data_IF_279082933129
#
_entry.id   IF_279082933129
#
_cell.length_a   1.000
_cell.length_b   1.000
_cell.length_c   1.000
_cell.angle_alpha   90.00
_cell.angle_beta   90.00
_cell.angle_gamma   90.00
#
_symmetry.space_group_name_H-M   'P 1'
#
loop_
_entity.id
_entity.type
_entity.pdbx_description
1 polymer ?
#
# COMPACT_ATOMS: atom_id res chain seq x y z
N UNK A 1 10.06 0.40 17.29
CA UNK A 1 9.96 0.05 16.03
C UNK A 1 9.36 0.15 15.09
N UNK A 2 7.78 0.84 15.10
CA UNK A 2 6.64 0.85 13.96
C UNK A 2 7.02 1.46 13.00
N UNK A 3 8.13 2.79 13.00
CA UNK A 3 8.69 2.46 11.52
C UNK A 3 9.22 1.43 10.03
N UNK A 4 9.77 0.76 11.09
CA UNK A 4 10.81 -0.35 10.02
C UNK A 4 9.44 -1.71 9.91
N UNK A 5 8.43 -1.54 10.68
CA UNK A 5 7.12 -2.67 10.23
C UNK A 5 6.89 -2.15 9.30
N UNK A 6 5.83 -0.70 9.44
CA UNK A 6 5.58 0.23 8.56
C UNK A 6 5.89 -0.01 7.16
N UNK A 7 7.15 0.51 7.02
CA UNK A 7 8.43 0.01 5.91
C UNK A 7 7.96 -1.36 5.57
N UNK A 8 8.04 -2.52 5.79
CA UNK A 8 7.85 -3.98 5.94
C UNK A 8 6.74 -4.55 5.42
N UNK A 9 5.52 -3.83 6.17
CA UNK A 9 4.45 -3.23 5.73
C UNK A 9 3.94 -2.94 3.93
N UNK A 10 4.58 -1.89 3.83
CA UNK A 10 4.54 -1.26 2.52
C UNK A 10 5.19 -2.50 1.44
N UNK A 11 6.27 -2.62 1.61
CA UNK A 11 6.83 -3.82 0.87
C UNK A 11 6.46 -4.47 0.69
N UNK A 12 5.27 -5.26 1.67
CA UNK A 12 4.54 -6.61 1.44
C UNK A 12 3.48 -6.71 1.01
N UNK A 13 2.75 -5.12 0.97
CA UNK A 13 1.52 -5.08 0.07
C UNK A 13 1.94 -4.92 -1.68
N UNK A 14 2.76 -4.26 -2.01
CA UNK A 14 3.28 -3.58 -3.02
C UNK A 14 3.75 -4.98 -3.65
N UNK A 15 4.57 -6.07 -3.18
CA UNK A 15 4.26 -7.25 -3.61
C UNK A 15 3.53 -7.98 -3.63
N UNK A 16 1.98 -7.67 -3.22
CA UNK A 16 1.06 -8.75 -2.61
C UNK A 16 0.15 -7.51 -4.03
N UNK A 17 -0.14 -6.53 -4.11
CA UNK A 17 -0.93 -5.84 -5.31
C UNK A 17 -0.26 -5.93 -6.71
N UNK A 18 0.97 -6.03 -6.93
CA UNK A 18 1.50 -6.76 -8.14
C UNK A 18 1.72 -7.74 -8.46
N UNK A 19 1.38 -8.78 -7.52
CA UNK A 19 1.17 -10.28 -7.59
C UNK A 19 -0.39 -10.28 -7.82
N UNK A 20 -1.39 -9.65 -7.68
CA UNK A 20 -2.32 -9.74 -8.26
C UNK A 20 -3.23 -9.62 -9.03
N UNK A 21 -2.54 -8.74 -10.08
CA UNK A 21 -2.47 -9.08 -11.49
C UNK A 21 -2.22 -10.50 -11.85
N UNK A 22 -1.12 -10.90 -11.42
CA UNK A 22 -0.92 -12.51 -12.22
C UNK A 22 -1.86 -13.40 -11.87
N UNK A 23 -2.74 -13.24 -10.68
CA UNK A 23 -3.63 -14.12 -9.97
C UNK A 23 -4.98 -14.03 -11.13
N UNK A 24 -5.09 -13.21 -12.13
CA UNK A 24 -5.87 -12.93 -13.15
C UNK A 24 -7.55 -13.04 -12.11
N UNK A 25 -7.86 -12.01 -11.78
CA UNK A 25 -8.68 -12.24 -10.48
C UNK A 25 -9.11 -13.66 -9.56
N UNK A 26 -8.17 -13.62 -8.84
CA UNK A 26 -7.87 -14.90 -8.30
C UNK A 26 -8.70 -16.34 -8.96
N UNK A 27 -8.75 -16.67 -10.24
CA UNK A 27 -8.45 -17.93 -10.87
C UNK A 27 -7.64 -18.51 -10.54
N UNK A 28 -6.31 -17.84 -10.58
CA UNK A 28 -5.12 -19.04 -10.97
C UNK A 28 -4.63 -19.36 -8.98
N UNK A 29 -4.98 -20.71 -8.64
CA UNK A 29 -4.84 -20.77 -7.30
C UNK A 29 -3.37 -20.38 -6.73
N UNK A 30 -2.38 -21.32 -7.39
CA UNK A 30 -1.29 -21.01 -7.13
C UNK A 30 -0.83 -19.34 -6.81
N UNK A 31 -1.00 -18.21 -7.76
CA UNK A 31 -0.82 -17.18 -7.35
C UNK A 31 -2.04 -16.76 -6.67
N UNK A 32 -2.35 -17.43 -6.20
CA UNK A 32 -3.80 -16.59 -5.20
C UNK A 32 -3.54 -16.73 -4.05
N UNK A 33 -3.11 -18.17 -4.00
CA UNK A 33 -2.40 -17.88 -2.37
C UNK A 33 -1.17 -17.48 -2.19
N UNK A 34 0.19 -17.41 -2.69
CA UNK A 34 1.11 -16.42 -2.79
C UNK A 34 0.62 -15.07 -2.50
N UNK A 35 -0.46 -14.21 -3.36
CA UNK A 35 -0.96 -12.73 -2.97
C UNK A 35 -1.35 -13.13 -1.72
N UNK A 36 -2.09 -13.99 -1.53
CA UNK A 36 -3.06 -13.79 0.10
C UNK A 36 -2.33 -14.17 1.05
N UNK A 37 -1.02 -15.14 1.04
CA UNK A 37 0.05 -15.25 1.97
C UNK A 37 0.56 -13.95 2.43
N UNK A 38 1.27 -12.80 0.79
CA UNK A 38 1.95 -11.57 1.26
C UNK A 38 0.54 -10.70 1.93
N UNK A 39 -0.21 -10.50 1.86
CA UNK A 39 -0.92 -9.66 1.92
C UNK A 39 -1.47 -9.67 3.96
N UNK A 40 -1.45 -11.16 4.19
CA UNK A 40 -1.49 -11.74 5.48
C UNK A 40 -0.23 -11.07 6.09
N UNK A 41 0.98 -11.30 5.63
CA UNK A 41 2.30 -10.83 5.85
C UNK A 41 2.27 -9.14 6.41
N UNK A 42 1.68 -8.57 5.47
CA UNK A 42 1.63 -6.92 5.14
C UNK A 42 1.31 -6.88 6.38
N UNK A 43 -0.59 -7.26 6.26
CA UNK A 43 -1.12 -6.87 7.86
C UNK A 43 -0.70 -7.49 8.93
N UNK A 44 0.47 -8.04 9.11
CA UNK A 44 0.89 -8.94 10.66
C UNK A 44 1.65 -7.67 10.54
N UNK A 45 2.55 -7.44 9.87
CA UNK A 45 3.50 -6.17 10.30
C UNK A 45 2.85 -4.78 9.94
N UNK A 46 1.63 -4.55 9.63
CA UNK A 46 0.76 -3.20 9.94
C UNK A 46 0.23 -3.22 11.35
N UNK A 47 0.07 -4.54 11.82
CA UNK A 47 -0.32 -4.66 13.17
C UNK A 47 0.03 -3.98 14.23
N UNK A 48 1.28 -4.89 13.70
CA UNK A 48 2.78 -4.25 14.93
C UNK A 48 3.00 -2.85 14.83
N UNK A 49 3.37 -2.48 13.54
CA UNK A 49 3.23 -0.70 13.42
C UNK A 49 2.43 -0.30 14.19
N UNK A 50 1.01 -0.40 14.29
CA UNK A 50 0.32 0.19 15.11
C UNK A 50 0.34 0.03 16.68
N UNK A 51 0.87 -0.93 17.12
CA UNK A 51 0.58 -0.91 18.76
C UNK A 51 1.74 0.20 18.93
N UNK A 52 2.65 0.76 18.11
CA UNK A 52 3.79 1.97 18.50
C UNK A 52 2.94 3.06 18.53
N UNK A 53 2.03 3.42 17.10
CA UNK A 53 1.86 4.70 16.55
C UNK A 53 0.27 4.69 16.69
N UNK A 54 -0.09 5.83 17.08
CA UNK A 54 -1.73 6.08 16.65
C UNK A 54 -2.11 5.63 15.60
N UNK A 55 -3.54 4.79 15.75
CA UNK A 55 -4.24 4.52 14.49
C UNK A 55 -4.01 4.89 13.02
N UNK A 56 -4.68 6.60 13.61
CA UNK A 56 -4.92 7.27 12.27
C UNK A 56 -3.30 8.09 12.14
N UNK A 57 -2.52 7.52 12.06
CA UNK A 57 -0.84 8.60 11.54
C UNK A 57 -0.35 6.96 11.09
N UNK A 58 -0.67 5.85 11.42
CA UNK A 58 -0.58 4.55 10.85
C UNK A 58 -0.85 3.81 9.11
N UNK A 59 -2.44 4.56 9.59
CA UNK A 59 -3.10 4.33 8.30
C UNK A 59 -3.09 5.59 6.95
N UNK A 60 -2.38 6.87 7.42
CA UNK A 60 -1.71 8.27 6.52
C UNK A 60 -0.88 7.78 5.79
N UNK A 61 0.38 7.23 6.63
CA UNK A 61 1.40 6.81 6.18
C UNK A 61 1.64 5.47 5.17
N UNK A 62 0.87 4.35 6.17
CA UNK A 62 0.64 3.42 5.11
C UNK A 62 -0.36 3.63 3.61
N UNK A 63 -1.07 4.20 3.49
CA UNK A 63 -1.91 4.70 2.39
C UNK A 63 -1.24 5.38 1.65
N UNK A 64 -0.44 6.57 1.92
CA UNK A 64 0.13 7.86 1.28
C UNK A 64 1.50 7.17 0.81
N UNK A 65 2.18 6.19 1.56
CA UNK A 65 3.73 5.78 0.82
C UNK A 65 2.71 4.64 0.21
N UNK A 66 2.31 3.49 0.40
CA UNK A 66 1.98 2.78 -0.29
C UNK A 66 1.51 2.80 -1.77
N UNK A 67 0.68 3.76 -2.03
CA UNK A 67 0.06 4.40 -3.15
C UNK A 67 1.17 4.74 -4.06
N UNK A 68 2.18 5.78 -3.48
CA UNK A 68 2.71 5.92 -4.32
C UNK A 68 3.75 5.29 -4.77
N UNK A 69 4.45 4.36 -4.30
CA UNK A 69 5.06 3.12 -4.37
C UNK A 69 3.98 2.26 -5.82
N UNK A 70 3.08 1.90 -5.24
CA UNK A 70 2.20 1.06 -5.97
C UNK A 70 1.96 1.66 -7.56
N UNK A 71 1.72 2.85 -7.61
CA UNK A 71 1.78 3.73 -9.15
C UNK A 71 2.72 3.55 -9.31
N UNK A 72 3.84 3.95 -8.99
CA UNK A 72 5.32 3.83 -9.49
C UNK A 72 5.77 2.74 -9.85
N UNK A 73 5.55 1.39 -9.39
CA UNK A 73 5.35 0.01 -9.85
C UNK A 73 4.36 -0.20 -11.36
N UNK A 74 3.25 0.21 -11.30
CA UNK A 74 2.54 0.43 -11.91
C UNK A 74 2.18 0.88 -13.44
N UNK A 75 3.55 2.29 -13.24
CA UNK A 75 3.58 2.88 -14.47
C UNK A 75 5.13 2.26 -14.75
N UNK A 76 6.26 2.15 -13.88
CA UNK A 76 7.59 1.16 -14.81
C UNK A 76 6.91 -0.67 -15.16
N UNK A 77 6.55 -1.41 -14.70
CA UNK A 77 6.48 -2.38 -14.83
C UNK A 77 4.78 -2.93 -15.45
N UNK A 78 4.24 -2.02 -15.53
CA UNK A 78 3.04 -2.49 -16.06
C UNK A 78 2.48 -1.36 -17.14
N UNK A 79 3.58 -0.60 -17.78
CA UNK A 79 3.46 0.30 -18.29
C UNK A 79 1.75 1.06 -18.39
N UNK A 80 1.70 1.13 -17.54
CA UNK A 80 0.25 2.33 -17.14
C UNK A 80 -0.03 3.20 -17.84
N UNK A 81 -0.69 4.06 -18.62
CA UNK A 81 -0.55 5.55 -18.35
C UNK A 81 -1.36 5.91 -18.03
N UNK A 82 -0.69 6.62 -16.65
CA UNK A 82 -1.77 7.72 -15.95
C UNK A 82 -2.23 8.43 -16.81
N UNK A 83 -3.76 9.04 -16.76
CA UNK A 83 -4.42 10.54 -16.67
C UNK A 83 -3.74 11.69 -16.04
N UNK A 84 -4.22 12.50 -16.60
CA UNK A 84 -3.83 14.05 -15.72
C UNK A 84 -4.96 13.91 -14.79
N UNK A 85 -6.29 13.15 -15.40
CA UNK A 85 -7.06 13.40 -13.81
C UNK A 85 -6.61 12.07 -12.86
N UNK A 86 -6.14 10.89 -12.99
CA UNK A 86 -5.96 10.15 -12.07
C UNK A 86 -4.52 10.61 -11.18
N UNK A 87 -3.47 11.24 -11.94
CA UNK A 87 -2.44 12.00 -10.96
C UNK A 87 -3.17 13.35 -10.29
N UNK A 88 -3.76 14.03 -10.45
CA UNK A 88 -4.77 14.89 -9.54
C UNK A 88 -5.56 14.16 -8.77
N UNK A 89 -5.89 12.69 -8.95
CA UNK A 89 -6.85 12.18 -7.39
C UNK A 89 -5.37 11.64 -6.77
N UNK A 90 -4.14 11.25 -7.17
CA UNK A 90 -3.27 10.92 -6.78
C UNK A 90 -2.85 11.73 -5.85
N UNK A 91 -2.79 13.11 -5.87
CA UNK A 91 -2.38 14.28 -4.99
C UNK A 91 -3.38 14.77 -4.01
N UNK A 92 -4.86 14.29 -4.40
CA UNK A 92 -5.69 14.57 -3.50
C UNK A 92 -6.14 13.45 -2.70
N UNK A 93 -5.51 12.19 -2.37
CA UNK A 93 -5.59 11.56 -1.85
C UNK A 93 -4.06 12.04 -0.59
N UNK A 94 -3.29 12.15 -1.29
CA UNK A 94 -1.57 12.35 -0.60
C UNK A 94 -1.73 13.45 0.64
N UNK A 95 -2.89 14.30 0.02
CA UNK A 95 -3.01 15.72 0.52
C UNK A 95 -4.07 15.06 1.98
N UNK A 96 -4.86 14.43 1.84
CA UNK A 96 -6.11 13.83 2.54
C UNK A 96 -4.93 13.20 3.85
N UNK A 97 -4.19 11.96 3.00
CA UNK A 97 -3.09 11.43 3.97
C UNK A 97 -2.38 12.67 4.80
N UNK A 98 -1.93 13.73 4.11
CA UNK A 98 -1.00 14.53 5.23
C UNK A 98 -1.81 15.28 6.34
N UNK A 99 -3.48 16.04 5.55
CA UNK A 99 -4.24 16.18 6.71
C UNK A 99 -4.43 15.61 7.95
N UNK A 100 -4.61 14.24 7.58
CA UNK A 100 -4.45 12.97 8.64
C UNK A 100 -3.48 13.27 9.71
N UNK A 101 -2.45 12.98 9.27
CA UNK A 101 -0.70 13.06 9.87
C UNK A 101 -0.50 14.60 10.61
N UNK A 102 -1.69 15.60 9.82
CA UNK A 102 -1.11 17.08 10.85
C UNK A 102 -2.41 17.11 11.74
N UNK A 103 -3.53 16.49 11.66
CA UNK A 103 -4.59 16.74 12.42
C UNK A 103 -5.01 15.77 13.78
N UNK A 104 -4.20 14.17 13.37
CA UNK A 104 -3.93 13.09 14.38
C UNK A 104 -2.90 14.07 15.70
N UNK A 105 -3.23 14.64 16.42
CA UNK A 105 -2.65 14.95 17.61
C UNK A 105 -2.53 13.62 18.25
#
# INVERSE_FOLDING_TARGET
MAIVYLLLAILAEVIATSALKLTKGLTLLWPSLFCISIYMICHYYFAKAIQDLNLGIAYALWCGVGILVTVFVSVLFYKESLSVTGILGILLILSGCLLVNLGGN
#
